data_IF_043778124132
#
_entry.id   IF_043778124132
#
_cell.length_a   1.000
_cell.length_b   1.000
_cell.length_c   1.000
_cell.angle_alpha   90.00
_cell.angle_beta   90.00
_cell.angle_gamma   90.00
#
_symmetry.space_group_name_H-M   'P 1'
#
loop_
_entity.id
_entity.type
_entity.pdbx_description
1 polymer ?
#
# COMPACT_ATOMS: atom_id res chain seq x y z
N UNK A 1 79.27 15.57 21.25
CA UNK A 1 77.66 15.11 21.81
C UNK A 1 77.26 14.28 20.55
N UNK A 2 77.37 14.08 19.06
CA UNK A 2 77.08 13.47 17.95
C UNK A 2 76.25 12.12 18.54
N UNK A 3 76.83 11.53 19.90
CA UNK A 3 76.73 9.90 19.70
C UNK A 3 75.17 9.93 20.65
N UNK A 4 75.01 10.95 21.14
CA UNK A 4 73.67 11.00 22.27
C UNK A 4 72.33 11.39 21.21
N UNK A 5 72.59 12.24 20.45
CA UNK A 5 71.40 12.37 19.70
C UNK A 5 70.67 10.97 19.03
N UNK A 6 71.74 10.53 17.82
CA UNK A 6 71.25 9.29 17.08
C UNK A 6 70.60 8.01 17.85
N UNK A 7 71.08 8.11 19.14
CA UNK A 7 70.22 7.19 20.12
C UNK A 7 68.98 7.65 20.75
N UNK A 8 68.42 8.71 20.81
CA UNK A 8 67.23 9.66 20.76
C UNK A 8 66.41 8.93 19.68
N UNK A 9 67.02 9.24 18.47
CA UNK A 9 66.51 9.36 17.17
C UNK A 9 65.47 7.83 16.99
N UNK A 10 66.98 6.64 17.29
CA UNK A 10 66.35 5.06 17.52
C UNK A 10 65.10 5.06 17.94
N UNK A 11 65.38 5.63 19.05
CA UNK A 11 64.41 4.99 20.52
C UNK A 11 62.83 6.00 20.08
N UNK A 12 63.15 7.21 19.30
CA UNK A 12 61.74 7.74 18.65
C UNK A 12 61.15 7.04 17.55
N UNK A 13 61.72 6.36 16.88
CA UNK A 13 61.60 5.72 15.52
C UNK A 13 60.95 4.50 15.97
N UNK A 14 61.32 3.37 17.57
CA UNK A 14 61.20 2.20 17.98
C UNK A 14 59.45 3.35 18.90
N UNK A 15 59.49 3.75 19.38
CA UNK A 15 58.30 4.37 19.98
C UNK A 15 56.92 4.29 18.69
N UNK A 16 57.63 5.34 18.12
CA UNK A 16 56.67 5.69 17.07
C UNK A 16 56.39 4.55 16.13
N UNK A 17 56.47 3.18 15.71
CA UNK A 17 56.62 2.15 15.16
C UNK A 17 55.68 1.39 15.99
N UNK A 18 56.07 1.38 17.47
CA UNK A 18 55.05 0.78 19.05
C UNK A 18 53.16 1.61 18.23
N UNK A 19 53.52 2.82 18.16
CA UNK A 19 52.41 3.67 18.12
C UNK A 19 51.72 3.23 17.25
N UNK A 20 52.21 3.20 16.08
CA UNK A 20 51.68 2.55 14.81
C UNK A 20 50.97 1.26 15.14
N UNK A 21 51.93 0.04 15.61
CA UNK A 21 51.54 -0.72 15.52
C UNK A 21 50.12 -1.15 16.31
N UNK A 22 49.68 -0.64 17.77
CA UNK A 22 48.81 -0.60 18.54
C UNK A 22 47.92 0.11 17.78
N UNK A 23 47.73 1.41 16.95
CA UNK A 23 46.84 2.08 16.14
C UNK A 23 46.64 0.99 15.12
N UNK A 24 47.11 -0.19 14.39
CA UNK A 24 46.31 -0.89 13.39
C UNK A 24 45.75 -1.98 14.40
N UNK A 25 46.42 -2.38 15.43
CA UNK A 25 45.66 -3.80 16.22
C UNK A 25 44.38 -3.07 16.66
N UNK A 26 43.96 -1.97 17.20
CA UNK A 26 42.75 -1.28 17.60
C UNK A 26 41.83 -0.76 16.59
N UNK A 27 42.23 -0.63 15.24
CA UNK A 27 41.49 -0.72 13.79
C UNK A 27 40.98 -1.89 13.55
N UNK A 28 42.15 -2.65 13.25
CA UNK A 28 41.50 -4.58 13.46
C UNK A 28 40.08 -4.80 14.03
N UNK A 29 40.57 -4.41 15.18
CA UNK A 29 39.96 -5.07 15.93
C UNK A 29 38.58 -3.89 16.05
N UNK A 30 38.29 -3.12 15.79
CA UNK A 30 36.65 -2.26 15.91
C UNK A 30 36.71 -2.51 14.08
N UNK A 31 37.04 -3.08 13.46
CA UNK A 31 36.92 -3.85 11.88
C UNK A 31 36.48 -4.87 11.86
N UNK A 32 36.50 -5.85 12.91
CA UNK A 32 36.01 -6.90 12.98
C UNK A 32 34.33 -7.12 13.85
N UNK A 33 34.72 -6.08 14.61
CA UNK A 33 33.13 -6.19 15.78
C UNK A 33 32.46 -5.80 14.26
N UNK A 34 33.03 -4.65 14.02
CA UNK A 34 31.67 -3.96 12.67
C UNK A 34 31.19 -4.64 12.03
N UNK A 35 32.25 -6.21 11.43
CA UNK A 35 31.88 -6.75 10.91
C UNK A 35 31.13 -8.10 11.09
N UNK A 36 31.14 -8.76 12.39
CA UNK A 36 30.08 -9.00 13.48
C UNK A 36 28.70 -8.63 13.67
N UNK A 37 28.77 -6.84 13.96
CA UNK A 37 27.67 -6.37 14.05
C UNK A 37 27.14 -6.40 12.98
N UNK A 38 27.21 -6.31 11.55
CA UNK A 38 26.99 -6.16 10.91
C UNK A 38 26.33 -7.42 10.20
N UNK A 39 27.06 -8.67 10.52
CA UNK A 39 26.46 -9.85 9.85
C UNK A 39 25.19 -10.37 10.66
N UNK A 40 25.42 -9.89 12.14
CA UNK A 40 24.12 -9.64 12.98
C UNK A 40 22.89 -9.21 12.78
N UNK A 41 23.13 -8.19 12.14
CA UNK A 41 22.25 -7.19 11.47
C UNK A 41 21.41 -7.37 10.59
N UNK A 42 22.39 -7.81 9.48
CA UNK A 42 22.04 -8.27 8.68
C UNK A 42 20.90 -9.33 8.69
N UNK A 43 20.87 -10.67 9.12
CA UNK A 43 20.31 -11.74 9.83
C UNK A 43 18.85 -11.40 10.36
N UNK A 44 19.08 -10.14 11.21
CA UNK A 44 17.47 -9.96 11.57
C UNK A 44 16.84 -8.91 10.74
N UNK A 45 17.33 -8.29 10.00
CA UNK A 45 17.03 -7.60 9.22
C UNK A 45 16.17 -8.64 7.33
N UNK A 46 16.74 -9.66 7.54
CA UNK A 46 16.13 -11.14 6.74
C UNK A 46 15.26 -11.83 7.24
N UNK A 47 14.98 -12.08 8.98
CA UNK A 47 13.99 -12.64 9.64
C UNK A 47 12.72 -11.43 9.44
N UNK A 48 12.96 -10.06 9.72
CA UNK A 48 11.90 -8.73 9.88
C UNK A 48 11.26 -9.22 8.38
N UNK A 49 11.95 -8.95 7.04
CA UNK A 49 11.72 -9.43 5.44
C UNK A 49 10.31 -10.29 5.57
N UNK A 50 11.16 -11.69 6.11
CA UNK A 50 10.24 -12.49 6.11
C UNK A 50 9.10 -12.41 6.81
N UNK A 51 8.83 -12.03 8.01
CA UNK A 51 7.66 -11.72 8.49
C UNK A 51 6.92 -10.80 8.31
N UNK A 52 7.18 -9.68 7.74
CA UNK A 52 6.46 -8.82 6.72
C UNK A 52 5.32 -9.29 5.99
N UNK A 53 6.24 -10.31 4.91
CA UNK A 53 5.98 -10.97 4.07
C UNK A 53 4.77 -11.88 4.17
N UNK A 54 4.79 -12.40 5.41
CA UNK A 54 3.80 -13.52 5.58
C UNK A 54 2.58 -12.47 5.71
N UNK A 55 2.81 -11.45 7.04
CA UNK A 55 1.79 -10.83 7.50
C UNK A 55 1.12 -9.82 6.18
N UNK A 56 1.75 -9.30 4.94
CA UNK A 56 1.20 -9.04 3.83
C UNK A 56 -0.15 -10.57 3.04
N UNK A 57 0.68 -11.69 2.74
CA UNK A 57 -0.35 -12.43 2.45
C UNK A 57 -1.24 -13.02 3.29
N UNK A 58 -1.13 -13.03 4.66
CA UNK A 58 -2.01 -13.23 5.68
C UNK A 58 -3.70 -12.28 5.38
N UNK A 59 -3.10 -10.96 5.04
CA UNK A 59 -4.05 -10.03 5.17
C UNK A 59 -4.39 -9.90 3.50
N UNK A 60 -3.51 -10.30 2.82
CA UNK A 60 -4.28 -10.22 1.58
C UNK A 60 -5.82 -11.50 1.05
N UNK A 61 -4.92 -12.49 2.10
CA UNK A 61 -6.03 -14.16 2.45
C UNK A 61 -7.39 -13.40 2.87
N UNK A 62 -6.95 -12.56 3.91
CA UNK A 62 -8.21 -11.86 4.77
C UNK A 62 -9.02 -11.12 3.63
N UNK A 63 -8.29 -10.39 3.06
CA UNK A 63 -9.17 -9.31 2.25
C UNK A 63 -10.07 -10.12 1.11
N UNK A 64 -9.45 -11.46 0.39
CA UNK A 64 -10.58 -12.04 -0.47
C UNK A 64 -11.43 -12.83 0.31
N UNK A 65 -11.83 -13.22 1.41
CA UNK A 65 -12.32 -13.70 1.83
C UNK A 65 -13.50 -12.71 2.30
N UNK A 66 -12.85 -11.83 3.02
CA UNK A 66 -14.33 -10.66 3.76
C UNK A 66 -14.97 -10.21 2.64
N UNK A 67 -16.02 -11.15 2.12
CA UNK A 67 -16.84 -10.68 1.06
C UNK A 67 -18.15 -9.42 2.02
N UNK A 68 -17.36 -8.54 1.72
CA UNK A 68 -18.55 -6.95 1.94
C UNK A 68 -19.73 -7.49 1.33
N UNK A 69 -20.29 -8.10 2.47
CA UNK A 69 -21.75 -8.31 2.33
C UNK A 69 -22.50 -7.05 2.37
N UNK A 70 -22.99 -6.62 1.28
CA UNK A 70 -23.84 -5.15 1.19
C UNK A 70 -25.33 -5.59 1.64
N UNK A 71 -25.90 -5.11 2.54
CA UNK A 71 -27.24 -5.57 3.39
C UNK A 71 -28.14 -4.75 2.50
N UNK A 72 -28.56 -5.00 1.47
CA UNK A 72 -29.85 -3.96 0.89
C UNK A 72 -31.29 -4.06 1.74
N UNK A 73 -31.51 -3.19 2.87
CA UNK A 73 -32.43 -3.12 3.58
C UNK A 73 -33.81 -2.32 2.80
N UNK A 74 -34.49 -3.66 2.51
CA UNK A 74 -36.06 -2.72 1.48
C UNK A 74 -36.91 -2.42 2.77
N UNK A 75 -36.98 -1.17 3.22
CA UNK A 75 -38.37 -1.17 4.02
C UNK A 75 -39.66 -0.76 3.37
N UNK A 76 -40.52 -1.98 3.85
CA UNK A 76 -41.97 -1.66 3.04
C UNK A 76 -42.28 -0.28 3.65
N UNK A 77 -42.97 0.37 2.66
CA UNK A 77 -44.08 1.74 3.38
C UNK A 77 -45.01 1.55 3.88
N UNK A 78 -45.49 0.22 3.87
CA UNK A 78 -47.00 0.31 4.95
C UNK A 78 -46.51 0.32 6.00
N UNK A 79 -46.26 -1.01 6.76
CA UNK A 79 -45.82 -1.26 8.34
C UNK A 79 -44.33 -0.75 8.82
N UNK A 80 -43.65 -0.37 8.38
CA UNK A 80 -42.02 -0.11 9.07
C UNK A 80 -41.31 -0.91 9.46
N UNK A 81 -41.72 -2.46 9.25
CA UNK A 81 -41.26 -3.71 9.72
C UNK A 81 -39.83 -4.55 8.72
N UNK A 82 -38.61 -4.25 9.10
CA UNK A 82 -37.39 -4.87 9.00
C UNK A 82 -37.92 -6.85 7.43
N UNK A 83 -38.05 -6.20 6.37
CA UNK A 83 -38.19 -7.59 5.64
C UNK A 83 -36.92 -7.96 5.60
N UNK A 84 -36.34 -9.53 5.81
CA UNK A 84 -35.62 -10.53 5.58
C UNK A 84 -34.11 -9.66 4.99
N UNK A 85 -32.95 -9.85 5.92
CA UNK A 85 -32.31 -9.40 5.87
C UNK A 85 -31.41 -10.64 4.72
N UNK A 86 -31.58 -10.45 3.54
CA UNK A 86 -31.05 -11.31 2.36
C UNK A 86 -29.57 -10.64 1.47
N UNK A 87 -28.86 -11.38 1.77
CA UNK A 87 -27.73 -11.67 1.44
C UNK A 87 -27.54 -11.00 -0.09
N UNK A 88 -27.02 -10.03 -0.32
CA UNK A 88 -26.86 -9.69 -1.57
C UNK A 88 -25.98 -10.43 -2.73
N UNK A 89 -26.27 -11.94 -3.01
CA UNK A 89 -25.61 -12.93 -3.81
C UNK A 89 -26.04 -12.31 -5.44
N UNK A 90 -25.02 -11.95 -5.94
CA UNK A 90 -25.37 -11.67 -7.16
C UNK A 90 -26.89 -12.07 -8.45
N UNK A 91 -26.94 -13.78 -8.10
CA UNK A 91 -27.62 -14.12 -8.41
C UNK A 91 -29.33 -14.14 -8.09
N UNK A 92 -29.76 -13.46 -7.16
CA UNK A 92 -30.89 -13.46 -6.82
C UNK A 92 -31.51 -11.89 -6.18
N UNK A 93 -31.13 -10.99 -7.33
CA UNK A 93 -31.91 -9.65 -7.63
C UNK A 93 -32.94 -10.07 -8.81
N UNK A 94 -34.18 -10.24 -8.25
CA UNK A 94 -35.08 -9.99 -9.12
C UNK A 94 -35.77 -8.23 -9.22
N UNK A 95 -34.59 -7.66 -9.97
CA UNK A 95 -35.02 -6.63 -9.89
C UNK A 95 -36.52 -5.69 -10.95
N UNK A 96 -37.55 -5.27 -10.33
CA UNK A 96 -38.85 -5.70 -10.73
C UNK A 96 -38.71 -4.05 -11.74
N UNK A 97 -39.61 -4.93 -12.68
CA UNK A 97 -40.35 -3.63 -14.16
C UNK A 97 -40.19 -2.22 -13.39
N UNK A 98 -40.96 -1.93 -12.45
CA UNK A 98 -40.89 -0.79 -11.87
C UNK A 98 -39.64 0.19 -11.73
N UNK A 99 -38.40 -0.92 -11.17
CA UNK A 99 -37.18 -0.27 -10.96
C UNK A 99 -36.66 0.16 -12.08
N UNK A 100 -36.33 -0.53 -12.79
CA UNK A 100 -35.85 -0.51 -14.30
C UNK A 100 -35.65 0.47 -15.07
N UNK A 101 -37.62 0.51 -15.36
CA UNK A 101 -38.36 1.58 -15.82
C UNK A 101 -37.84 3.19 -15.50
N UNK A 102 -37.58 3.36 -14.21
CA UNK A 102 -37.34 4.65 -13.01
C UNK A 102 -35.90 4.60 -13.41
N UNK A 103 -34.99 3.65 -13.07
CA UNK A 103 -33.68 4.32 -13.11
C UNK A 103 -33.25 4.52 -14.73
N UNK A 104 -34.01 3.58 -15.79
CA UNK A 104 -33.70 4.03 -17.47
C UNK A 104 -34.45 5.70 -17.72
N UNK A 105 -35.66 5.62 -16.83
CA UNK A 105 -36.14 7.20 -16.78
C UNK A 105 -35.08 8.52 -16.80
N UNK A 106 -34.50 7.94 -15.32
CA UNK A 106 -33.46 9.11 -14.76
C UNK A 106 -32.27 8.83 -15.97
N UNK A 107 -31.59 7.82 -16.08
CA UNK A 107 -30.38 7.74 -16.53
C UNK A 107 -30.76 8.66 -17.90
N UNK A 108 -31.84 8.52 -18.86
CA UNK A 108 -31.88 9.23 -20.01
C UNK A 108 -31.96 10.80 -19.58
N UNK A 109 -32.67 11.39 -18.63
CA UNK A 109 -32.90 12.25 -18.38
C UNK A 109 -31.16 12.84 -17.69
N UNK A 110 -30.49 12.35 -16.94
CA UNK A 110 -29.10 13.04 -16.65
C UNK A 110 -28.58 12.92 -17.51
N UNK A 111 -28.39 12.21 -18.56
CA UNK A 111 -27.86 12.12 -19.97
C UNK A 111 -28.00 13.12 -20.89
N UNK A 112 -29.17 13.43 -20.75
CA UNK A 112 -29.47 14.17 -21.94
C UNK A 112 -30.06 16.14 -20.95
N UNK A 113 -29.88 15.93 -19.92
CA UNK A 113 -30.38 17.22 -19.35
C UNK A 113 -28.51 18.14 -19.85
N UNK A 114 -28.28 19.32 -20.25
CA UNK A 114 -27.36 20.04 -20.29
C UNK A 114 -27.68 21.20 -19.25
N UNK A 115 -26.88 20.78 -17.67
CA UNK A 115 -27.03 21.82 -16.61
C UNK A 115 -26.02 22.83 -17.28
N UNK A 116 -26.36 24.00 -16.64
CA UNK A 116 -25.66 25.45 -16.65
C UNK A 116 -24.29 25.06 -16.05
N UNK A 117 -23.97 24.45 -15.13
CA UNK A 117 -22.51 24.24 -14.29
C UNK A 117 -22.02 23.31 -15.40
N UNK A 118 -21.05 23.66 -15.59
CA UNK A 118 -20.00 22.79 -16.85
C UNK A 118 -19.25 21.09 -15.83
N UNK A 119 -19.19 21.80 -14.52
CA UNK A 119 -18.20 20.51 -13.71
C UNK A 119 -18.94 20.16 -12.78
N UNK A 120 -20.23 20.12 -12.94
CA UNK A 120 -21.53 19.12 -12.40
C UNK A 120 -21.38 18.26 -13.16
N UNK A 121 -21.77 18.73 -14.67
CA UNK A 121 -22.49 18.27 -16.03
C UNK A 121 -21.34 16.88 -15.65
N UNK A 122 -19.35 17.24 -16.02
CA UNK A 122 -18.38 16.30 -16.26
C UNK A 122 -18.78 15.06 -15.26
N UNK A 123 -18.95 15.54 -13.99
CA UNK A 123 -19.39 14.80 -12.80
C UNK A 123 -20.35 14.09 -12.71
N UNK A 124 -21.39 14.54 -13.20
CA UNK A 124 -22.78 13.19 -13.55
C UNK A 124 -22.17 12.40 -14.91
N UNK A 125 -21.89 12.81 -15.84
CA UNK A 125 -21.22 12.28 -16.89
C UNK A 125 -20.16 10.80 -16.79
N UNK A 126 -19.60 11.00 -15.84
CA UNK A 126 -18.73 9.66 -14.95
C UNK A 126 -19.31 9.28 -14.21
N UNK A 127 -19.93 9.77 -13.01
CA UNK A 127 -21.07 8.44 -12.65
C UNK A 127 -21.70 7.86 -13.70
N UNK A 128 -22.63 7.91 -14.49
CA UNK A 128 -23.47 7.50 -15.60
C UNK A 128 -22.64 6.35 -16.57
N UNK A 129 -21.63 6.56 -16.89
CA UNK A 129 -20.00 6.36 -17.35
C UNK A 129 -20.44 4.91 -17.31
N UNK A 130 -20.18 4.68 -15.76
CA UNK A 130 -20.16 3.35 -15.14
C UNK A 130 -21.16 2.34 -15.33
N UNK A 131 -22.53 3.23 -15.64
CA UNK A 131 -24.03 1.52 -16.22
C UNK A 131 -23.32 1.39 -17.99
N UNK A 132 -22.71 2.34 -18.42
CA UNK A 132 -22.73 1.88 -19.96
C UNK A 132 -21.62 0.77 -20.50
N UNK A 133 -22.12 0.06 -20.95
CA UNK A 133 -20.92 -1.11 -21.93
C UNK A 133 -20.07 -0.32 -22.41
N UNK A 134 -18.44 -1.75 -22.13
CA UNK A 134 -17.16 -0.22 -22.37
C UNK A 134 -17.31 0.10 -24.21
N UNK A 135 -18.07 -0.62 -25.23
CA UNK A 135 -17.85 -0.11 -26.15
C UNK A 135 -19.16 1.39 -26.57
N UNK A 136 -20.02 1.22 -25.65
CA UNK A 136 -20.81 2.47 -25.53
C UNK A 136 -20.51 3.74 -24.68
N UNK A 137 -19.26 3.47 -23.52
CA UNK A 137 -18.81 4.94 -22.96
C UNK A 137 -17.47 5.29 -24.27
N UNK A 138 -16.82 4.58 -24.62
CA UNK A 138 -16.11 4.71 -25.58
C UNK A 138 -16.50 5.58 -27.11
N UNK A 139 -18.06 5.60 -27.60
CA UNK A 139 -18.24 6.24 -28.24
C UNK A 139 -18.88 7.41 -27.38
N UNK A 140 -19.04 7.82 -26.37
CA UNK A 140 -19.20 8.67 -25.75
C UNK A 140 -18.46 9.78 -25.00
N UNK A 141 -16.62 9.17 -25.32
CA UNK A 141 -15.82 10.14 -24.69
C UNK A 141 -15.31 10.33 -25.86
N UNK A 142 -15.27 10.32 -27.23
CA UNK A 142 -15.01 11.22 -28.18
C UNK A 142 -15.84 12.41 -28.63
#
# INVERSE_FOLDING_TARGET
>A
MKRISRKRDVFKLRTDAKREKTSFEKRAETLFELAETNAKLKRILGISVVVALVLCLALAYFAIRTNIKVFLVQVDKTTGAPMEVNVLTKSNLKVGEKETKYFISKFILDIRTLPKDTTYYDNKLKENAFFLTQNSQKNWMQ
#
